data_IF_042182924944
#
_entry.id   IF_042182924944
#
_cell.length_a   1.000
_cell.length_b   1.000
_cell.length_c   1.000
_cell.angle_alpha   90.00
_cell.angle_beta   90.00
_cell.angle_gamma   90.00
#
_symmetry.space_group_name_H-M   'P 1'
#
loop_
_entity.id
_entity.type
_entity.pdbx_description
1 polymer ?
#
# COMPACT_ATOMS: atom_id res chain seq x y z
N UNK A 1 -8.28 0.48 6.22
CA UNK A 1 -7.51 0.52 4.43
C UNK A 1 -7.38 1.54 4.18
N UNK A 2 -5.83 2.43 3.87
CA UNK A 2 -6.11 3.08 3.24
C UNK A 2 -6.13 3.37 1.43
N UNK A 3 -6.93 3.57 0.97
CA UNK A 3 -6.79 3.47 -0.69
C UNK A 3 -5.71 3.68 -1.60
N UNK A 4 -4.97 2.56 -1.37
CA UNK A 4 -3.81 3.05 -2.34
C UNK A 4 -3.89 2.57 -4.20
N UNK A 5 -2.85 3.43 -4.96
CA UNK A 5 -2.58 3.29 -6.02
C UNK A 5 -2.71 1.82 -6.55
N UNK A 6 -1.85 1.22 -6.01
CA UNK A 6 -1.04 -0.29 -6.01
C UNK A 6 -2.39 -1.28 -5.46
N UNK A 7 -3.39 -0.69 -4.53
CA UNK A 7 -4.42 -1.73 -4.04
C UNK A 7 -5.54 -1.54 -4.94
N UNK A 8 -5.37 -0.34 -5.33
CA UNK A 8 -6.95 -0.30 -6.84
C UNK A 8 -6.51 -1.31 -7.90
N UNK A 9 -4.84 -1.42 -8.16
CA UNK A 9 -4.91 -2.01 -9.20
C UNK A 9 -4.77 -3.77 -8.74
N UNK A 10 -4.13 -3.88 -8.04
CA UNK A 10 -4.07 -5.11 -7.43
C UNK A 10 -6.10 -5.71 -7.22
N UNK A 11 -6.62 -4.67 -7.22
CA UNK A 11 -8.21 -5.10 -7.39
C UNK A 11 -8.72 -5.32 -8.55
N UNK A 12 -8.61 -4.36 -9.62
CA UNK A 12 -8.55 -4.61 -10.74
C UNK A 12 -8.04 -5.86 -11.74
N UNK A 13 -6.86 -6.10 -11.41
CA UNK A 13 -6.13 -7.59 -11.40
C UNK A 13 -6.74 -8.79 -11.41
N UNK A 14 -7.38 -9.09 -9.88
CA UNK A 14 -8.58 -9.89 -9.10
C UNK A 14 -10.11 -9.89 -10.08
N UNK A 15 -10.11 -8.86 -10.49
CA UNK A 15 -11.89 -8.88 -11.48
C UNK A 15 -11.27 -8.99 -12.41
N UNK A 16 -10.34 -9.23 -13.29
CA UNK A 16 -9.86 -9.36 -14.92
C UNK A 16 -9.95 -10.64 -14.46
N UNK A 17 -8.71 -11.50 -13.52
CA UNK A 17 -8.51 -13.13 -13.30
C UNK A 17 -9.96 -13.82 -13.19
N UNK A 18 -11.26 -13.02 -12.47
CA UNK A 18 -11.71 -14.05 -12.14
C UNK A 18 -13.05 -13.97 -13.38
N UNK A 19 -12.77 -13.03 -14.42
CA UNK A 19 -13.35 -12.79 -15.84
C UNK A 19 -12.60 -14.18 -16.86
N UNK A 20 -11.73 -14.28 -16.95
CA UNK A 20 -10.68 -15.03 -17.63
C UNK A 20 -11.75 -16.61 -16.87
N UNK A 21 -11.21 -16.56 -16.03
CA UNK A 21 -11.81 -17.54 -15.10
C UNK A 21 -13.11 -18.23 -15.85
N UNK A 22 -13.58 -17.29 -15.64
CA UNK A 22 -15.54 -17.50 -16.25
C UNK A 22 -15.47 -17.75 -17.62
N UNK A 23 -14.51 -17.04 -18.55
CA UNK A 23 -14.42 -17.47 -19.80
C UNK A 23 -13.81 -18.84 -20.07
N UNK A 24 -12.99 -19.66 -19.33
CA UNK A 24 -12.14 -20.65 -19.57
C UNK A 24 -13.20 -21.44 -19.54
N UNK A 25 -14.05 -21.14 -18.24
CA UNK A 25 -15.13 -22.43 -18.36
C UNK A 25 -16.10 -22.58 -18.68
N UNK A 26 -16.71 -21.25 -19.75
CA UNK A 26 -17.99 -21.33 -20.83
C UNK A 26 -16.89 -22.04 -21.82
N UNK A 27 -15.56 -22.01 -22.09
CA UNK A 27 -14.80 -22.14 -23.48
C UNK A 27 -14.54 -23.71 -23.36
N UNK A 28 -14.28 -24.27 -22.18
CA UNK A 28 -14.43 -25.77 -22.05
C UNK A 28 -15.30 -26.40 -22.17
N UNK A 29 -16.36 -25.99 -22.28
CA UNK A 29 -18.10 -26.60 -22.41
C UNK A 29 -18.37 -26.89 -23.92
N UNK A 30 -17.62 -26.05 -24.88
CA UNK A 30 -17.55 -26.17 -26.02
C UNK A 30 -16.40 -26.77 -26.98
N UNK A 31 -17.11 -28.15 -27.38
CA UNK A 31 -15.89 -29.25 -28.61
C UNK A 31 -14.93 -28.10 -29.19
N UNK A 32 -13.75 -28.17 -29.09
CA UNK A 32 -12.97 -28.08 -30.15
C UNK A 32 -12.54 -26.00 -29.60
N UNK A 33 -12.86 -26.08 -28.19
CA UNK A 33 -11.97 -25.08 -27.62
C UNK A 33 -11.59 -24.75 -26.32
N UNK A 34 -10.79 -25.87 -26.43
CA UNK A 34 -10.07 -26.63 -25.17
C UNK A 34 -8.73 -25.46 -25.14
N UNK A 35 -7.85 -25.32 -26.26
CA UNK A 35 -6.75 -24.53 -26.30
C UNK A 35 -7.87 -22.95 -25.72
N UNK A 36 -8.58 -22.30 -26.12
CA UNK A 36 -9.08 -21.26 -25.92
C UNK A 36 -8.99 -21.01 -24.05
N UNK A 37 -9.31 -22.00 -23.71
CA UNK A 37 -10.30 -22.61 -22.17
C UNK A 37 -8.61 -22.33 -21.71
N UNK A 38 -7.63 -23.01 -22.06
CA UNK A 38 -5.91 -23.04 -21.32
C UNK A 38 -5.48 -22.15 -21.37
N UNK A 39 -5.14 -21.02 -22.43
CA UNK A 39 -5.28 -19.92 -22.40
C UNK A 39 -6.02 -18.96 -21.47
N UNK A 40 -6.97 -18.60 -21.35
CA UNK A 40 -7.86 -18.12 -20.32
C UNK A 40 -7.35 -18.48 -18.50
N UNK A 41 -7.63 -19.61 -18.70
CA UNK A 41 -7.10 -20.00 -17.32
C UNK A 41 -5.52 -20.01 -16.59
N UNK A 42 -4.72 -19.78 -18.01
CA UNK A 42 -3.03 -19.36 -17.50
C UNK A 42 -3.56 -17.94 -17.61
N UNK A 43 -4.10 -16.70 -18.84
CA UNK A 43 -3.82 -15.59 -18.23
C UNK A 43 -4.74 -15.24 -17.01
N UNK A 44 -5.62 -15.72 -16.44
CA UNK A 44 -6.08 -15.69 -15.05
C UNK A 44 -5.37 -16.62 -13.67
N UNK A 45 -4.33 -17.31 -13.80
CA UNK A 45 -3.43 -17.51 -13.24
C UNK A 45 -2.23 -16.39 -13.20
N UNK A 46 -1.59 -15.86 -14.57
CA UNK A 46 -0.59 -14.99 -14.18
C UNK A 46 -1.23 -13.55 -13.50
N UNK A 47 -2.48 -13.28 -14.01
CA UNK A 47 -2.92 -11.54 -13.22
C UNK A 47 -3.08 -12.12 -11.57
N UNK A 48 -3.14 -13.27 -11.48
CA UNK A 48 -3.22 -13.22 -9.33
C UNK A 48 -1.64 -13.22 -9.01
N UNK A 49 -0.87 -14.46 -9.59
CA UNK A 49 0.42 -14.08 -9.46
C UNK A 49 0.64 -12.49 -9.29
N UNK A 50 0.83 -11.98 -10.74
CA UNK A 50 1.40 -10.07 -10.55
C UNK A 50 0.41 -9.45 -9.21
N UNK A 51 -0.79 -9.82 -9.15
CA UNK A 51 -1.17 -9.29 -8.04
C UNK A 51 -0.89 -9.70 -6.77
N UNK A 52 -0.47 -10.46 -6.69
CA UNK A 52 0.05 -11.12 -5.31
C UNK A 52 1.54 -10.91 -5.30
N UNK A 53 2.08 -10.26 -5.87
CA UNK A 53 3.73 -10.14 -6.03
C UNK A 53 3.12 -7.93 -5.86
N UNK A 54 2.12 -7.87 -6.23
CA UNK A 54 2.02 -6.44 -5.66
C UNK A 54 1.84 -6.08 -3.90
N UNK A 55 1.31 -6.91 -3.33
CA UNK A 55 0.87 -6.66 -1.63
C UNK A 55 1.92 -6.09 -1.05
N UNK A 56 2.79 -6.53 -1.00
CA UNK A 56 3.88 -6.28 -0.19
C UNK A 56 3.79 -4.19 -0.73
N UNK A 57 3.89 -4.56 -2.45
CA UNK A 57 3.90 -2.60 -2.49
C UNK A 57 2.74 -1.56 -1.97
N UNK A 58 1.74 -2.29 -1.90
CA UNK A 58 -0.04 -1.81 -1.28
C UNK A 58 0.25 -1.50 0.08
N UNK A 59 1.07 -2.39 0.90
CA UNK A 59 1.47 -2.47 2.45
C UNK A 59 1.79 -1.60 2.81
N UNK A 60 2.94 -1.30 1.88
CA UNK A 60 3.95 -0.17 2.18
C UNK A 60 3.38 1.65 1.96
N UNK A 61 2.33 1.48 0.81
CA UNK A 61 1.90 2.32 0.73
C UNK A 61 0.52 2.66 1.82
N UNK A 62 0.33 2.09 2.17
CA UNK A 62 -0.95 2.32 3.11
C UNK A 62 -0.52 2.81 4.56
N UNK A 63 -0.14 4.27 4.13
CA UNK A 63 0.18 4.87 5.89
C UNK A 63 -0.40 6.03 5.20
N UNK A 64 -0.36 7.46 6.22
CA UNK A 64 -0.59 8.65 6.60
C UNK A 64 0.55 8.97 6.93
N UNK A 65 0.82 10.47 6.24
CA UNK A 65 2.03 11.15 6.85
C UNK A 65 1.25 13.06 7.40
N UNK A 66 1.46 12.62 8.38
CA UNK A 66 0.95 14.53 8.60
C UNK A 66 1.86 15.08 9.46
N UNK A 67 1.53 16.23 10.25
CA UNK A 67 2.34 17.21 10.73
C UNK A 67 1.57 17.16 12.08
N UNK A 68 2.46 17.57 13.18
CA UNK A 68 1.79 17.50 14.82
C UNK A 68 2.94 18.98 15.42
N UNK A 69 2.03 19.76 15.52
CA UNK A 69 2.51 21.01 16.31
C UNK A 69 2.99 20.74 18.12
N UNK A 70 4.04 21.71 18.22
CA UNK A 70 4.31 21.08 19.78
C UNK A 70 4.94 22.50 20.23
N UNK A 71 4.11 23.15 21.06
CA UNK A 71 4.45 24.71 21.58
C UNK A 71 5.05 23.66 23.31
N UNK A 72 6.65 24.74 23.14
CA UNK A 72 7.93 24.63 24.56
C UNK A 72 7.74 25.61 24.57
N UNK A 73 8.22 25.64 26.14
CA UNK A 73 8.51 26.84 26.70
C UNK A 73 10.20 26.71 26.43
N UNK A 74 10.91 27.55 26.18
CA UNK A 74 12.15 28.06 26.52
C UNK A 74 12.77 28.07 27.73
N UNK A 75 14.11 28.60 27.84
CA UNK A 75 14.98 28.13 29.14
C UNK A 75 14.87 29.92 29.18
N UNK A 76 14.15 30.89 28.71
CA UNK A 76 14.12 32.11 28.80
C UNK A 76 12.46 32.53 29.11
N UNK A 77 11.55 31.36 29.12
CA UNK A 77 9.81 31.48 29.20
C UNK A 77 9.24 31.82 28.24
N UNK A 78 9.86 32.22 27.10
CA UNK A 78 9.02 32.56 25.68
C UNK A 78 8.09 30.97 25.42
N UNK A 79 7.24 31.04 24.84
CA UNK A 79 6.40 30.03 24.37
C UNK A 79 7.13 29.81 22.97
N UNK A 80 7.37 28.16 22.12
CA UNK A 80 7.99 28.25 20.45
C UNK A 80 6.98 26.74 20.62
N UNK A 81 6.39 27.46 19.04
CA UNK A 81 5.71 26.24 18.49
C UNK A 81 6.80 25.60 17.52
N UNK A 82 6.63 24.39 17.32
CA UNK A 82 7.12 23.57 16.59
C UNK A 82 6.93 22.38 16.37
N UNK A 83 6.64 22.32 14.49
CA UNK A 83 6.29 20.87 13.76
C UNK A 83 6.89 20.23 13.33
N UNK A 84 6.50 19.10 13.83
CA UNK A 84 6.82 17.79 13.44
C UNK A 84 6.41 17.33 12.67
N UNK A 85 6.68 16.03 11.44
CA UNK A 85 6.15 14.70 10.49
C UNK A 85 6.21 13.64 11.79
N UNK A 86 5.13 12.99 11.37
CA UNK A 86 4.46 11.91 11.96
C UNK A 86 4.25 11.29 10.93
N UNK A 87 3.77 9.94 10.94
CA UNK A 87 3.88 8.63 10.28
C UNK A 87 2.76 7.94 11.08
N UNK A 88 1.76 7.16 10.63
CA UNK A 88 0.75 6.06 10.82
C UNK A 88 0.32 5.49 10.41
N UNK A 89 0.29 4.03 10.58
CA UNK A 89 0.01 2.87 9.77
C UNK A 89 -0.64 1.93 10.70
N UNK A 90 -1.41 1.01 10.39
CA UNK A 90 -1.94 -0.47 10.87
C UNK A 90 -1.16 -1.47 10.91
N UNK A 91 -1.26 -1.94 11.66
CA UNK A 91 -0.52 -3.44 12.59
C UNK A 91 -1.26 -3.93 12.69
N UNK A 92 -1.88 -4.85 11.76
CA UNK A 92 -2.96 -5.46 12.43
C UNK A 92 -3.95 -5.04 13.25
N UNK A 93 -4.75 -5.02 14.13
CA UNK A 93 -5.82 -4.85 15.03
C UNK A 93 -5.39 -2.79 15.68
N UNK A 94 -3.87 -2.60 15.69
CA UNK A 94 -3.73 -1.29 15.99
C UNK A 94 -2.83 -0.26 15.60
N UNK A 95 -2.78 0.41 15.65
CA UNK A 95 -2.19 2.15 14.96
C UNK A 95 -1.48 2.16 15.00
N UNK A 96 0.06 2.06 14.56
CA UNK A 96 1.60 2.59 15.02
C UNK A 96 1.51 4.03 14.36
N UNK A 97 2.20 4.77 15.69
CA UNK A 97 2.66 6.35 14.86
C UNK A 97 4.05 6.28 15.51
N UNK A 98 4.33 6.97 14.42
CA UNK A 98 6.15 7.35 14.61
C UNK A 98 6.27 8.80 14.49
N UNK A 99 7.86 9.26 14.83
CA UNK A 99 8.15 10.52 14.41
C UNK A 99 8.76 10.45 13.82
N UNK A 100 8.99 11.29 12.62
CA UNK A 100 9.86 10.84 11.18
C UNK A 100 11.39 12.21 11.25
N UNK A 101 10.97 13.21 12.13
CA UNK A 101 11.63 14.39 11.81
C UNK A 101 11.08 16.26 12.38
N UNK A 102 11.66 17.06 12.07
CA UNK A 102 11.09 18.64 12.05
C UNK A 102 10.92 18.46 10.87
N UNK A 103 9.42 19.46 10.59
CA UNK A 103 9.38 20.01 9.33
C UNK A 103 10.55 20.92 8.60
N UNK A 104 11.03 21.69 9.50
CA UNK A 104 12.17 22.48 9.25
C UNK A 104 13.14 21.95 8.54
N UNK A 105 13.39 20.65 8.25
CA UNK A 105 14.62 19.96 8.06
C UNK A 105 13.64 18.33 7.09
N UNK A 106 12.80 18.33 6.99
CA UNK A 106 12.30 17.23 6.17
C UNK A 106 11.52 17.76 5.45
N UNK A 107 11.36 17.59 3.59
CA UNK A 107 10.36 17.76 3.24
C UNK A 107 9.20 16.52 3.29
N UNK A 108 7.91 16.38 2.66
CA UNK A 108 7.01 15.88 2.78
C UNK A 108 7.34 14.89 2.53
N UNK A 109 7.47 14.40 1.03
CA UNK A 109 8.50 13.33 0.41
C UNK A 109 9.35 12.99 1.07
N UNK A 110 10.33 13.71 1.99
CA UNK A 110 11.23 12.77 2.03
C UNK A 110 11.08 12.21 3.64
N UNK A 111 9.45 12.26 4.42
CA UNK A 111 9.13 11.85 5.39
C UNK A 111 8.47 10.76 5.26
N UNK A 112 7.51 10.96 3.74
CA UNK A 112 6.60 9.45 3.29
C UNK A 112 7.95 8.74 2.65
N UNK A 113 8.77 8.86 2.23
CA UNK A 113 9.91 7.65 1.50
C UNK A 113 10.71 7.10 3.18
N UNK A 114 10.58 7.93 4.23
CA UNK A 114 11.47 7.26 5.75
C UNK A 114 10.16 6.56 6.28
N UNK A 115 8.80 6.84 6.54
CA UNK A 115 7.74 6.24 6.90
C UNK A 115 7.50 5.02 5.99
N UNK A 116 7.49 4.56 4.61
CA UNK A 116 7.80 3.69 3.91
C UNK A 116 9.17 2.41 4.47
N UNK A 117 10.15 3.21 4.92
CA UNK A 117 11.17 2.53 5.11
C UNK A 117 10.85 1.97 6.61
N UNK A 118 10.67 2.74 7.25
CA UNK A 118 10.26 2.48 8.88
C UNK A 118 9.26 0.98 8.63
N UNK A 119 8.15 1.04 7.94
CA UNK A 119 6.71 0.61 7.82
C UNK A 119 7.57 -1.05 7.07
N UNK A 120 8.26 -0.83 6.61
CA UNK A 120 8.94 -2.19 5.80
C UNK A 120 9.33 -3.15 7.03
N UNK A 121 10.67 -2.15 7.59
CA UNK A 121 11.30 -2.67 8.59
C UNK A 121 10.30 -3.51 9.43
N UNK A 122 9.45 -2.42 10.10
CA UNK A 122 8.59 -2.81 10.99
C UNK A 122 7.41 -4.31 10.26
N UNK A 123 7.07 -4.32 9.18
CA UNK A 123 6.33 -5.41 8.60
C UNK A 123 7.49 -6.92 8.42
N UNK A 124 8.72 -6.64 8.68
CA UNK A 124 9.89 -7.44 7.57
C UNK A 124 9.40 -8.05 6.13
N UNK A 125 9.79 -6.98 5.40
CA UNK A 125 9.21 -6.66 4.15
C UNK A 125 10.79 -5.91 3.54
#
# INVERSE_FOLDING_TARGET
MHKTETGEKIKAMKAEAARAEKEAATLAKVRGLEEGAMEREEEARRLRDEADDLKPKARLEDLSVYQVERVKTTAKGEARTYTYWHASWWEGDRARNVYLGSVAKLSEEAALERARKMKADALGL
#
